data_IF_890063910043
#
_entry.id   IF_890063910043
#
_cell.length_a   1.000
_cell.length_b   1.000
_cell.length_c   1.000
_cell.angle_alpha   90.00
_cell.angle_beta   90.00
_cell.angle_gamma   90.00
#
_symmetry.space_group_name_H-M   'P 1'
#
loop_
_entity.id
_entity.type
_entity.pdbx_description
1 polymer ?
#
# COMPACT_ATOMS: atom_id res chain seq x y z
N UNK A 1 -11.75 -32.58 -0.29
CA UNK A 1 -11.18 -32.99 -1.65
C UNK A 1 -12.32 -32.77 -2.79
N UNK A 2 -11.42 -32.33 -3.60
CA UNK A 2 -12.22 -32.15 -5.06
C UNK A 2 -11.55 -33.16 -5.87
N UNK A 3 -12.23 -34.16 -7.30
CA UNK A 3 -11.99 -35.23 -8.27
C UNK A 3 -11.99 -34.06 -9.04
N UNK A 4 -10.90 -34.12 -9.94
CA UNK A 4 -10.02 -33.66 -10.50
C UNK A 4 -9.61 -34.27 -12.02
N UNK A 5 -9.52 -33.88 -13.15
CA UNK A 5 -8.72 -34.36 -14.15
C UNK A 5 -7.84 -33.24 -14.97
N UNK A 6 -6.49 -33.81 -15.58
CA UNK A 6 -5.74 -32.79 -15.90
C UNK A 6 -5.99 -33.61 -17.36
N UNK A 7 -6.57 -32.98 -18.32
CA UNK A 7 -6.53 -33.41 -19.94
C UNK A 7 -5.45 -32.16 -20.54
N UNK A 8 -4.67 -33.25 -21.38
CA UNK A 8 -3.69 -32.69 -22.28
C UNK A 8 -4.02 -33.54 -23.54
N UNK A 9 -3.35 -32.33 -24.87
CA UNK A 9 -3.36 -33.23 -25.98
C UNK A 9 -2.39 -32.98 -26.64
N UNK A 10 -1.59 -33.38 -27.60
CA UNK A 10 -0.68 -33.17 -28.20
C UNK A 10 -1.08 -32.60 -29.45
N UNK A 11 -0.29 -31.65 -30.14
CA UNK A 11 -0.20 -30.94 -31.23
C UNK A 11 1.07 -31.74 -32.30
N UNK A 12 0.74 -31.88 -33.49
CA UNK A 12 1.94 -32.38 -33.89
C UNK A 12 2.20 -30.94 -34.95
N UNK A 13 3.07 -31.07 -35.79
CA UNK A 13 3.88 -29.99 -36.23
C UNK A 13 2.91 -29.38 -37.78
N UNK A 14 1.77 -30.42 -37.90
CA UNK A 14 0.54 -30.41 -38.75
C UNK A 14 -0.55 -29.10 -38.12
N UNK A 15 -0.39 -29.46 -37.05
CA UNK A 15 -1.54 -29.09 -36.63
C UNK A 15 -2.99 -30.25 -36.03
N UNK A 16 -1.81 -31.80 -36.12
CA UNK A 16 -3.13 -32.71 -36.04
C UNK A 16 -3.15 -32.72 -34.64
N UNK A 17 -4.52 -33.10 -33.81
CA UNK A 17 -4.26 -33.54 -32.43
C UNK A 17 -4.00 -35.09 -32.43
N UNK A 18 -3.24 -35.00 -31.51
CA UNK A 18 -2.82 -36.62 -30.95
C UNK A 18 -4.00 -37.09 -29.71
N UNK A 19 -3.53 -38.14 -29.34
CA UNK A 19 -4.20 -39.15 -28.17
C UNK A 19 -4.74 -38.14 -27.12
N UNK A 20 -5.93 -37.89 -26.28
CA UNK A 20 -6.24 -37.28 -25.30
C UNK A 20 -5.88 -38.09 -24.14
N UNK A 21 -5.15 -37.69 -23.42
CA UNK A 21 -4.36 -38.32 -22.62
C UNK A 21 -5.16 -37.60 -21.29
N UNK A 22 -5.54 -38.37 -20.08
CA UNK A 22 -6.64 -37.97 -19.08
C UNK A 22 -6.46 -38.20 -17.83
N UNK A 23 -5.57 -37.83 -16.78
CA UNK A 23 -5.02 -38.02 -15.07
C UNK A 23 -6.00 -37.91 -14.55
N UNK A 24 -6.51 -38.62 -13.91
CA UNK A 24 -6.77 -37.97 -12.88
C UNK A 24 -5.94 -37.63 -11.69
N UNK A 25 -6.34 -36.29 -11.13
CA UNK A 25 -5.93 -35.34 -10.27
C UNK A 25 -6.88 -34.89 -8.90
N UNK A 26 -6.80 -35.88 -8.06
CA UNK A 26 -7.39 -35.55 -6.60
C UNK A 26 -6.76 -34.25 -5.87
N UNK A 27 -7.36 -33.08 -5.68
CA UNK A 27 -6.62 -32.04 -4.35
C UNK A 27 -7.04 -33.22 -3.12
N UNK A 28 -6.03 -33.21 -2.29
CA UNK A 28 -5.85 -33.36 -0.65
C UNK A 28 -6.80 -32.51 0.38
N UNK A 29 -8.22 -32.91 0.81
CA UNK A 29 -8.85 -32.39 1.64
C UNK A 29 -7.61 -31.14 2.29
N UNK A 30 -8.23 -29.72 2.64
CA UNK A 30 -7.32 -29.21 3.11
C UNK A 30 -7.81 -29.69 4.98
N UNK A 31 -6.73 -29.95 5.80
CA UNK A 31 -6.89 -30.26 7.16
C UNK A 31 -6.82 -28.66 7.68
N UNK A 32 -7.72 -28.48 8.86
CA UNK A 32 -7.79 -27.14 9.80
C UNK A 32 -6.84 -27.80 11.08
N UNK A 33 -6.30 -26.99 11.62
CA UNK A 33 -5.51 -27.06 13.41
C UNK A 33 -6.26 -26.70 13.71
N UNK A 34 -7.63 -26.95 14.96
CA UNK A 34 -8.27 -26.09 15.99
C UNK A 34 -7.26 -25.60 17.09
N UNK A 35 -5.90 -26.15 17.51
CA UNK A 35 -5.29 -25.71 18.44
C UNK A 35 -4.57 -24.86 18.08
N UNK A 36 -4.43 -24.28 17.06
CA UNK A 36 -3.64 -22.86 17.10
C UNK A 36 -4.58 -21.94 16.71
N UNK A 37 -4.52 -20.81 17.21
CA UNK A 37 -5.33 -19.55 16.70
C UNK A 37 -4.37 -18.13 17.04
N UNK A 38 -4.54 -16.99 16.60
CA UNK A 38 -4.08 -15.86 17.31
C UNK A 38 -5.22 -14.92 17.28
N UNK A 39 -4.74 -14.17 18.28
CA UNK A 39 -5.38 -12.82 18.49
C UNK A 39 -4.55 -11.32 18.18
N UNK A 40 -5.36 -10.46 17.87
CA UNK A 40 -4.33 -9.40 16.97
C UNK A 40 -4.94 -8.01 17.70
N UNK A 41 -4.07 -7.31 18.52
CA UNK A 41 -4.46 -6.17 19.41
C UNK A 41 -3.61 -4.59 17.89
N UNK A 42 -4.08 -3.86 17.60
CA UNK A 42 -3.62 -2.77 16.58
C UNK A 42 -3.49 -1.53 17.91
N UNK A 43 -2.20 -0.72 17.61
CA UNK A 43 -1.92 0.20 17.83
C UNK A 43 -1.66 1.00 16.67
N UNK A 44 -2.94 1.57 16.23
CA UNK A 44 -2.64 2.66 14.84
C UNK A 44 -2.10 3.99 15.31
N UNK A 45 -1.57 4.22 14.21
CA UNK A 45 -0.38 4.91 14.17
C UNK A 45 -0.93 6.01 12.85
N UNK A 46 0.13 7.33 12.47
CA UNK A 46 -0.43 8.19 11.48
C UNK A 46 -0.04 7.64 10.27
N UNK A 47 1.30 6.92 10.14
CA UNK A 47 2.17 6.25 8.44
C UNK A 47 2.22 4.88 8.86
N UNK A 48 1.96 4.51 10.06
CA UNK A 48 2.34 3.32 10.37
C UNK A 48 1.53 2.45 11.23
N UNK A 49 1.44 1.34 11.64
CA UNK A 49 0.47 0.69 12.65
C UNK A 49 1.11 -0.34 12.52
N UNK A 50 1.31 -0.93 14.11
CA UNK A 50 1.59 -2.17 15.10
C UNK A 50 0.82 -3.28 14.98
N UNK A 51 0.84 -4.31 14.77
CA UNK A 51 0.06 -5.23 15.62
C UNK A 51 0.61 -5.96 16.37
N UNK A 52 0.13 -6.33 17.66
CA UNK A 52 0.56 -7.13 18.74
C UNK A 52 -0.02 -8.72 18.06
N UNK A 53 0.37 -10.03 17.85
CA UNK A 53 0.03 -10.67 18.12
C UNK A 53 0.03 -11.69 18.83
N UNK A 54 -1.03 -12.50 19.62
CA UNK A 54 -1.29 -13.37 20.46
C UNK A 54 -1.72 -14.56 19.94
N UNK A 55 -0.89 -15.89 19.82
CA UNK A 55 -0.55 -16.86 19.59
C UNK A 55 -1.14 -17.62 20.51
N UNK A 56 -2.32 -18.45 20.40
CA UNK A 56 -2.54 -19.98 20.81
C UNK A 56 -2.05 -21.35 20.04
N UNK A 57 -1.42 -21.85 20.78
CA UNK A 57 -0.51 -23.10 20.56
C UNK A 57 1.02 -22.36 19.64
N UNK A 58 1.03 -23.29 18.72
CA UNK A 58 2.99 -22.99 17.89
C UNK A 58 2.45 -22.42 16.37
N UNK A 59 1.79 -21.56 16.24
CA UNK A 59 1.80 -21.19 14.98
C UNK A 59 3.07 -20.78 14.30
N UNK A 60 3.76 -21.22 13.00
CA UNK A 60 5.18 -21.05 12.24
C UNK A 60 4.75 -19.74 11.48
N UNK A 61 3.87 -19.69 10.90
CA UNK A 61 3.79 -18.32 10.49
C UNK A 61 2.06 -18.29 10.50
N UNK A 62 1.91 -16.51 9.80
CA UNK A 62 0.73 -16.19 9.74
C UNK A 62 0.63 -15.61 8.25
N UNK A 63 -0.85 -15.75 7.59
CA UNK A 63 -1.39 -15.46 6.61
C UNK A 63 -1.96 -13.95 6.80
N UNK A 64 -1.87 -12.76 6.13
CA UNK A 64 -2.89 -11.51 6.34
C UNK A 64 -3.32 -11.07 4.82
N UNK A 65 -4.36 -10.20 5.21
CA UNK A 65 -4.91 -9.24 4.19
C UNK A 65 -5.10 -7.80 5.18
N UNK A 66 -4.12 -6.91 4.42
CA UNK A 66 -4.35 -5.83 5.34
C UNK A 66 -4.44 -4.64 3.90
N UNK A 67 -5.59 -3.87 4.34
CA UNK A 67 -5.85 -3.03 3.17
C UNK A 67 -7.15 -2.19 3.68
N UNK A 68 -7.14 -1.19 2.78
CA UNK A 68 -8.39 0.19 2.96
C UNK A 68 -9.58 -0.54 3.22
N UNK A 69 -10.41 0.10 3.63
CA UNK A 69 -11.81 -0.61 3.59
C UNK A 69 -12.45 -0.19 2.71
N UNK A 70 -12.66 1.20 2.02
CA UNK A 70 -12.65 1.29 0.68
C UNK A 70 -12.09 0.72 -0.84
N UNK A 71 -10.89 -0.04 -0.89
CA UNK A 71 -10.65 -0.60 -1.47
C UNK A 71 -11.43 -2.39 -0.92
N UNK A 72 -11.54 -2.42 -0.38
CA UNK A 72 -11.83 -4.09 0.21
C UNK A 72 -13.39 -3.82 -0.19
N UNK A 73 -14.19 -3.26 0.17
CA UNK A 73 -15.32 -2.89 -0.62
C UNK A 73 -15.62 -3.30 -1.95
N UNK A 74 -14.59 -3.49 -2.67
CA UNK A 74 -14.41 -3.41 -4.04
C UNK A 74 -14.02 -4.96 -4.69
N UNK A 75 -13.72 -5.75 -3.37
CA UNK A 75 -13.10 -7.58 -3.90
C UNK A 75 -13.99 -7.98 -4.03
N UNK A 76 -14.55 -9.02 -4.19
CA UNK A 76 -15.38 -10.18 -4.85
C UNK A 76 -15.74 -11.21 -3.38
N UNK A 77 -14.91 -10.53 -2.37
CA UNK A 77 -15.05 -11.31 -0.96
C UNK A 77 -15.82 -10.60 -0.23
N UNK A 78 -15.95 -9.30 -0.63
CA UNK A 78 -17.05 -8.12 0.14
C UNK A 78 -18.34 -8.64 0.75
N UNK A 79 -18.10 -9.46 2.14
CA UNK A 79 -19.53 -9.65 2.82
C UNK A 79 -19.44 -10.97 3.19
N UNK A 80 -18.27 -11.94 2.76
CA UNK A 80 -18.25 -12.79 2.71
C UNK A 80 -16.90 -13.55 3.65
N UNK A 81 -16.98 -13.70 4.28
CA UNK A 81 -15.88 -13.91 5.11
C UNK A 81 -15.38 -15.47 5.35
N UNK A 82 -16.26 -16.24 5.07
CA UNK A 82 -15.12 -18.14 4.24
C UNK A 82 -14.86 -17.51 3.38
N UNK A 83 -15.35 -17.07 2.05
CA UNK A 83 -14.59 -16.42 0.91
C UNK A 83 -13.11 -15.82 1.45
N UNK A 84 -13.69 -14.79 2.24
CA UNK A 84 -11.81 -14.49 2.35
C UNK A 84 -10.92 -15.23 3.13
N UNK A 85 -11.31 -15.89 3.99
CA UNK A 85 -10.99 -17.01 4.24
C UNK A 85 -10.36 -18.05 3.48
N UNK A 86 -10.80 -18.53 2.75
CA UNK A 86 -10.41 -19.34 1.22
C UNK A 86 -9.26 -18.21 0.87
N UNK A 87 -9.72 -17.24 0.37
CA UNK A 87 -8.69 -16.09 -0.36
C UNK A 87 -7.10 -16.46 0.62
N UNK A 88 -7.38 -15.81 1.78
CA UNK A 88 -5.86 -16.09 2.96
C UNK A 88 -5.35 -17.62 2.76
N UNK A 89 -6.29 -18.48 2.84
CA UNK A 89 -5.68 -19.84 2.63
C UNK A 89 -5.11 -20.31 1.23
N UNK A 90 -5.53 -19.89 0.18
CA UNK A 90 -5.19 -20.38 -0.89
C UNK A 90 -4.60 -19.64 -1.77
N UNK A 91 -4.12 -18.12 -1.84
CA UNK A 91 -3.76 -17.44 -2.70
C UNK A 91 -2.72 -17.01 -2.34
N UNK A 92 -1.55 -17.13 -3.60
CA UNK A 92 -0.24 -16.91 -3.15
C UNK A 92 0.19 -15.19 -2.85
N UNK A 93 -0.77 -14.94 -3.81
CA UNK A 93 -0.43 -13.03 -3.27
C UNK A 93 -0.75 -12.58 -1.84
N UNK A 94 -1.31 -13.71 -0.97
CA UNK A 94 -1.63 -12.99 0.19
C UNK A 94 -0.32 -12.77 1.11
N UNK A 95 -0.43 -11.83 1.64
CA UNK A 95 1.05 -11.51 2.51
C UNK A 95 1.59 -12.79 3.75
N UNK A 96 2.49 -13.17 3.68
CA UNK A 96 2.64 -14.75 4.60
C UNK A 96 3.91 -13.84 5.64
N UNK A 97 4.05 -14.07 6.97
CA UNK A 97 4.79 -13.80 7.33
C UNK A 97 5.33 -15.13 8.80
N UNK A 98 6.70 -14.91 9.02
CA UNK A 98 6.83 -16.37 9.23
C UNK A 98 7.16 -16.21 11.21
N UNK A 99 6.60 -16.78 12.00
CA UNK A 99 6.21 -16.22 13.15
C UNK A 99 8.21 -15.78 14.13
N UNK A 100 8.89 -16.52 13.27
CA UNK A 100 9.58 -16.07 13.74
C UNK A 100 10.61 -14.61 13.65
N UNK A 101 10.49 -14.32 12.67
CA UNK A 101 10.20 -12.76 11.96
C UNK A 101 10.00 -11.88 12.52
N UNK A 102 8.76 -12.13 13.51
CA UNK A 102 8.79 -10.88 14.36
C UNK A 102 8.89 -11.03 15.83
N UNK A 103 9.30 -9.26 15.82
CA UNK A 103 10.15 -9.22 17.37
C UNK A 103 9.17 -8.77 18.39
N UNK A 104 9.31 -10.02 19.27
CA UNK A 104 7.92 -9.84 20.38
C UNK A 104 6.89 -10.17 19.53
N UNK A 105 6.71 -10.61 19.18
CA UNK A 105 5.25 -11.06 18.69
C UNK A 105 4.99 -9.14 18.16
N UNK A 106 5.52 -8.54 17.33
CA UNK A 106 4.72 -6.91 16.67
C UNK A 106 5.23 -7.45 15.24
N UNK A 107 4.05 -7.02 14.40
CA UNK A 107 4.13 -6.50 13.27
C UNK A 107 3.95 -4.99 12.97
N UNK A 108 5.10 -4.63 12.01
CA UNK A 108 5.00 -3.34 12.29
C UNK A 108 4.43 -2.95 9.85
N UNK A 109 3.20 -2.53 10.15
CA UNK A 109 2.75 -2.14 8.76
C UNK A 109 2.88 -0.51 8.59
N UNK A 110 3.51 -0.16 7.38
CA UNK A 110 4.56 1.09 7.30
C UNK A 110 3.30 1.61 6.20
N UNK A 111 3.62 3.10 5.49
CA UNK A 111 3.26 3.15 4.32
C UNK A 111 1.60 3.13 4.26
N UNK A 112 0.96 3.42 5.50
CA UNK A 112 -0.62 3.56 5.38
C UNK A 112 -0.66 5.28 5.09
N UNK A 113 -2.20 5.43 4.49
CA UNK A 113 -2.59 7.00 4.81
C UNK A 113 -3.09 7.10 6.70
N UNK A 114 -3.41 8.31 6.40
CA UNK A 114 -3.51 8.89 7.74
C UNK A 114 -5.43 8.87 7.75
N UNK A 115 -5.57 9.06 8.45
CA UNK A 115 -7.38 9.15 8.90
C UNK A 115 -7.81 8.69 7.66
N UNK A 116 -7.72 7.41 7.22
CA UNK A 116 -7.98 6.16 6.45
C UNK A 116 -8.42 4.89 7.36
N UNK A 117 -9.72 4.19 6.58
CA UNK A 117 -10.11 3.09 7.55
C UNK A 117 -9.66 1.70 6.99
N UNK A 118 -8.92 1.32 7.55
CA UNK A 118 -8.62 -0.17 7.19
C UNK A 118 -9.10 -1.60 7.42
N UNK A 119 -9.10 -2.78 7.00
CA UNK A 119 -9.22 -3.72 7.50
C UNK A 119 -8.20 -4.93 7.21
N UNK A 120 -8.21 -5.60 8.40
CA UNK A 120 -7.10 -6.87 9.26
C UNK A 120 -7.68 -8.20 8.81
N UNK A 121 -7.66 -8.46 8.30
CA UNK A 121 -7.68 -10.72 8.52
C UNK A 121 -6.55 -10.99 8.38
N UNK A 122 -6.68 -12.24 9.54
CA UNK A 122 -5.56 -12.49 9.97
C UNK A 122 -5.53 -14.13 10.12
N UNK A 123 -4.76 -14.94 9.98
CA UNK A 123 -4.76 -16.43 10.19
C UNK A 123 -3.46 -17.25 10.53
N UNK A 124 -3.47 -17.88 11.59
CA UNK A 124 -2.59 -19.14 11.36
C UNK A 124 -2.29 -19.94 11.20
N UNK A 125 -1.02 -20.80 10.99
CA UNK A 125 -0.54 -21.82 9.83
C UNK A 125 0.54 -22.17 10.67
N UNK A 126 0.24 -23.81 11.25
CA UNK A 126 1.21 -24.97 11.94
C UNK A 126 2.39 -25.13 11.03
N UNK A 127 3.09 -25.75 11.58
CA UNK A 127 3.97 -26.29 10.61
C UNK A 127 4.03 -27.73 9.25
N UNK A 128 2.71 -28.03 9.35
CA UNK A 128 2.45 -28.95 8.89
C UNK A 128 1.73 -28.26 7.35
N UNK A 129 1.66 -27.40 7.55
CA UNK A 129 0.95 -26.05 6.79
C UNK A 129 -0.63 -26.24 6.79
N UNK A 130 -1.34 -26.79 8.04
CA UNK A 130 -2.50 -26.44 7.89
C UNK A 130 -3.10 -25.13 9.01
N UNK A 131 -4.53 -24.20 8.24
CA UNK A 131 -4.53 -23.27 8.84
C UNK A 131 -5.51 -23.43 10.22
N UNK A 132 -5.51 -22.22 10.81
CA UNK A 132 -6.18 -22.37 12.10
C UNK A 132 -7.69 -22.51 11.39
N UNK A 133 -8.31 -23.16 12.58
CA UNK A 133 -9.99 -23.06 12.13
C UNK A 133 -10.55 -21.52 12.07
N UNK A 134 -10.03 -21.03 13.07
CA UNK A 134 -10.67 -19.47 13.27
C UNK A 134 -9.50 -17.92 12.50
N UNK A 135 -10.36 -17.57 12.23
CA UNK A 135 -9.80 -16.05 11.74
C UNK A 135 -9.88 -15.15 12.42
N UNK A 136 -9.09 -14.28 12.26
CA UNK A 136 -9.05 -13.09 13.17
C UNK A 136 -9.46 -12.04 11.94
N UNK A 137 -10.85 -10.97 12.21
CA UNK A 137 -10.82 -9.80 11.35
C UNK A 137 -10.86 -8.59 12.69
N UNK A 138 -10.08 -7.50 12.26
CA UNK A 138 -10.06 -6.48 12.76
C UNK A 138 -10.11 -5.19 11.81
N UNK A 139 -10.71 -4.22 12.40
CA UNK A 139 -11.18 -3.01 11.49
C UNK A 139 -10.65 -2.17 12.47
N UNK A 140 -9.97 -0.87 12.07
CA UNK A 140 -9.19 0.30 12.48
C UNK A 140 -9.72 1.88 11.77
N UNK A 141 -9.33 2.43 12.08
CA UNK A 141 -8.95 4.09 11.61
C UNK A 141 -7.35 4.44 12.09
N UNK A 142 -6.61 5.05 10.96
CA UNK A 142 -5.28 5.21 11.03
C UNK A 142 -5.94 6.78 11.88
N UNK A 143 -4.39 7.04 12.77
CA UNK A 143 -4.24 8.39 13.31
C UNK A 143 -4.37 9.69 12.46
N UNK A 144 -5.44 10.59 12.72
CA UNK A 144 -5.09 12.23 12.47
C UNK A 144 -4.06 13.02 12.98
N UNK A 145 -3.38 13.01 12.09
CA UNK A 145 -2.12 13.73 12.18
C UNK A 145 -2.51 15.32 12.57
N UNK A 146 -1.95 16.67 13.14
CA UNK A 146 -1.93 17.65 13.06
C UNK A 146 -1.35 18.25 11.81
N UNK A 147 -2.35 18.70 11.41
CA UNK A 147 -1.97 20.15 10.10
C UNK A 147 -1.26 21.14 10.29
N UNK A 148 -0.40 21.32 9.47
CA UNK A 148 -0.17 23.24 9.16
C UNK A 148 -0.43 23.85 7.85
N UNK A 149 -1.16 24.92 8.30
CA UNK A 149 -1.27 25.55 7.23
C UNK A 149 -0.78 26.80 7.12
N UNK A 150 -0.26 26.95 5.57
CA UNK A 150 -0.05 28.42 5.02
C UNK A 150 -0.29 29.55 5.44
N UNK A 151 -1.84 29.50 5.19
CA UNK A 151 -2.49 30.68 5.86
C UNK A 151 -2.45 30.89 7.09
N UNK A 152 -2.41 30.06 7.89
CA UNK A 152 -2.20 29.79 9.87
C UNK A 152 -1.42 30.41 10.06
N UNK A 153 -0.22 29.30 9.67
CA UNK A 153 0.85 29.21 10.27
C UNK A 153 2.28 29.61 9.48
N UNK A 154 1.93 30.81 9.07
CA UNK A 154 3.24 30.79 7.99
C UNK A 154 4.40 30.75 8.23
N UNK A 155 5.01 31.35 9.57
CA UNK A 155 6.59 31.00 10.20
C UNK A 155 6.41 29.59 10.34
N UNK A 156 5.73 28.41 10.69
CA UNK A 156 6.41 27.13 11.20
C UNK A 156 6.50 26.65 8.93
N UNK A 157 5.25 26.98 8.32
CA UNK A 157 5.25 26.82 7.37
C UNK A 157 6.80 26.86 6.51
N UNK A 158 6.73 28.30 6.50
CA UNK A 158 8.13 28.54 5.88
C UNK A 158 9.65 27.95 6.87
N UNK A 159 9.69 27.59 7.71
CA UNK A 159 10.74 27.07 8.17
C UNK A 159 10.84 25.59 7.57
N UNK A 160 9.58 25.39 7.80
CA UNK A 160 10.06 23.72 7.15
C UNK A 160 9.83 23.43 5.58
N UNK A 161 9.60 24.41 4.60
CA UNK A 161 8.87 24.17 3.60
C UNK A 161 10.17 23.55 2.99
N UNK A 162 9.96 22.44 2.01
CA UNK A 162 11.05 21.70 0.96
C UNK A 162 11.17 22.68 -0.35
N UNK A 163 12.64 22.65 -0.64
CA UNK A 163 12.95 23.55 -1.61
C UNK A 163 12.55 22.82 -2.72
N UNK A 164 12.23 23.58 -3.93
CA UNK A 164 11.60 22.67 -5.10
C UNK A 164 12.71 23.90 -6.57
N UNK A 165 12.90 23.09 -7.38
CA UNK A 165 14.15 23.79 -8.40
C UNK A 165 13.55 23.12 -9.53
N UNK A 166 13.64 23.88 -10.34
CA UNK A 166 13.21 23.76 -11.95
C UNK A 166 13.87 23.43 -12.98
N UNK A 167 15.05 22.08 -12.93
CA UNK A 167 16.12 22.10 -13.49
C UNK A 167 16.24 22.00 -14.75
N UNK A 168 15.28 21.71 -15.80
CA UNK A 168 15.33 22.04 -17.08
C UNK A 168 13.91 21.34 -17.47
N UNK A 169 13.88 22.31 -18.49
CA UNK A 169 12.29 22.38 -19.63
C UNK A 169 12.69 21.93 -20.93
N UNK A 170 12.71 20.63 -21.66
CA UNK A 170 12.89 20.26 -22.98
C UNK A 170 11.16 19.97 -24.03
N UNK A 171 11.57 20.73 -25.14
CA UNK A 171 10.22 20.34 -25.47
C UNK A 171 10.53 19.60 -26.98
N UNK A 172 9.49 18.45 -26.91
CA UNK A 172 9.18 17.58 -27.96
C UNK A 172 8.24 17.73 -28.83
N UNK A 173 7.44 16.83 -29.19
CA UNK A 173 6.15 16.33 -29.07
C UNK A 173 5.45 17.18 -28.04
N UNK A 174 5.45 16.73 -26.59
CA UNK A 174 5.13 17.26 -25.04
C UNK A 174 6.34 18.05 -24.66
N UNK A 175 6.31 18.42 -23.27
CA UNK A 175 7.36 18.84 -22.04
C UNK A 175 7.70 17.93 -21.75
N UNK A 176 9.06 17.82 -21.36
CA UNK A 176 9.66 16.96 -20.31
C UNK A 176 10.14 18.06 -18.77
N UNK A 177 9.61 18.12 -18.49
CA UNK A 177 10.39 18.92 -16.93
C UNK A 177 10.85 18.14 -16.03
N UNK A 178 11.99 18.71 -15.86
CA UNK A 178 13.05 18.11 -14.78
C UNK A 178 13.38 18.74 -13.60
N UNK A 179 12.99 17.85 -12.23
CA UNK A 179 13.50 19.33 -11.02
C UNK A 179 13.78 18.57 -10.02
N UNK A 180 14.56 19.24 -9.05
CA UNK A 180 15.10 18.83 -7.87
C UNK A 180 14.04 19.22 -6.25
N UNK A 181 13.80 18.51 -5.38
CA UNK A 181 13.18 19.10 -4.28
C UNK A 181 14.50 18.18 -2.91
N UNK A 182 15.10 19.77 -2.59
CA UNK A 182 15.70 19.21 -1.38
C UNK A 182 14.92 19.34 -0.09
N UNK A 183 14.86 18.98 0.22
CA UNK A 183 14.24 18.85 2.53
C UNK A 183 15.31 19.92 3.11
N UNK A 184 14.40 21.01 3.80
CA UNK A 184 15.36 21.28 5.05
C UNK A 184 15.62 20.15 6.00
N UNK A 185 15.99 21.14 6.83
CA UNK A 185 16.50 19.95 8.14
C UNK A 185 15.08 19.73 9.52
N UNK A 186 13.98 20.22 8.81
CA UNK A 186 13.26 20.02 9.89
C UNK A 186 12.12 18.95 8.98
N UNK A 187 12.24 18.59 7.83
CA UNK A 187 11.43 18.03 7.33
C UNK A 187 12.10 16.74 7.61
N UNK A 188 11.32 15.43 7.68
CA UNK A 188 11.84 14.20 7.83
C UNK A 188 11.43 13.02 6.83
N UNK A 189 10.00 13.30 6.30
CA UNK A 189 9.78 12.67 4.98
C UNK A 189 8.76 13.46 4.07
N UNK A 190 9.16 13.86 3.27
CA UNK A 190 8.14 14.57 1.91
C UNK A 190 7.68 13.61 0.77
N UNK A 191 6.78 14.09 0.34
CA UNK A 191 6.07 13.47 -0.46
C UNK A 191 5.86 14.16 -2.28
N UNK A 192 6.22 13.58 -3.21
CA UNK A 192 6.41 14.71 -4.55
C UNK A 192 5.38 13.75 -5.36
N UNK A 193 4.38 14.64 -6.07
CA UNK A 193 3.42 14.19 -6.99
C UNK A 193 3.36 15.66 -8.42
N UNK A 194 4.43 14.97 -9.12
CA UNK A 194 3.76 16.06 -10.89
C UNK A 194 3.09 15.42 -11.58
N UNK A 195 2.12 16.56 -12.06
CA UNK A 195 1.13 16.38 -12.84
C UNK A 195 0.48 17.76 -13.31
N UNK A 196 -0.71 17.79 -14.04
CA UNK A 196 -1.43 18.52 -14.61
C UNK A 196 -1.75 19.63 -13.28
N UNK A 197 -2.22 20.50 -12.96
CA UNK A 197 -2.48 21.56 -12.12
C UNK A 197 -3.85 21.39 -11.95
N UNK A 198 -5.11 20.97 -11.66
CA UNK A 198 -6.55 20.23 -11.66
C UNK A 198 -6.31 19.43 -11.04
N UNK A 199 -5.35 18.39 -11.01
CA UNK A 199 -5.58 16.98 -9.91
C UNK A 199 -5.61 17.14 -8.40
N UNK A 200 -5.85 18.69 -7.75
CA UNK A 200 -5.57 18.91 -6.53
C UNK A 200 -6.62 19.25 -6.14
N UNK A 201 -7.94 19.13 -6.27
CA UNK A 201 -9.39 19.26 -6.09
C UNK A 201 -9.53 18.96 -4.15
N UNK A 202 -10.63 19.49 -3.87
CA UNK A 202 -10.93 19.12 -2.78
C UNK A 202 -10.41 19.54 -1.46
N UNK A 203 -10.16 19.58 -0.11
CA UNK A 203 -9.75 19.88 1.31
C UNK A 203 -8.80 19.67 1.02
N UNK A 204 -7.92 20.94 1.99
CA UNK A 204 -6.18 20.53 1.86
C UNK A 204 -6.06 18.64 2.59
N UNK A 205 -6.42 18.24 3.31
CA UNK A 205 -5.89 16.91 3.96
C UNK A 205 -6.50 16.14 2.54
N UNK A 206 -7.07 16.28 1.35
CA UNK A 206 -7.45 15.09 0.79
C UNK A 206 -6.16 15.46 -0.60
N UNK A 207 -5.63 16.51 -0.50
CA UNK A 207 -5.11 16.94 -1.53
C UNK A 207 -3.71 16.37 -1.18
N UNK A 208 -2.99 16.43 0.38
CA UNK A 208 -2.18 15.58 0.80
C UNK A 208 -2.25 14.03 0.69
N UNK A 209 -3.73 13.40 0.63
CA UNK A 209 -3.86 11.90 0.81
C UNK A 209 -3.44 11.97 -0.56
N UNK A 210 -3.71 12.44 -1.75
CA UNK A 210 -3.86 12.39 -3.05
C UNK A 210 -2.63 12.46 -3.70
N UNK A 211 -1.69 13.29 -3.05
CA UNK A 211 0.18 13.18 -3.11
C UNK A 211 0.59 12.52 -2.52
N UNK A 212 -0.28 11.87 -1.37
CA UNK A 212 0.99 10.77 -0.81
C UNK A 212 0.61 9.53 -1.30
N UNK A 213 -0.47 9.24 -2.05
CA UNK A 213 -0.70 7.89 -2.44
C UNK A 213 -0.45 7.65 -3.92
N UNK A 214 -0.52 9.03 -4.81
CA UNK A 214 0.34 8.79 -6.10
C UNK A 214 1.69 9.31 -6.55
N UNK A 215 2.61 10.31 -5.64
CA UNK A 215 3.17 10.50 -5.63
C UNK A 215 4.57 9.86 -4.98
N UNK A 216 5.97 9.99 -5.05
CA UNK A 216 7.02 9.38 -4.39
C UNK A 216 7.72 9.77 -2.88
N UNK A 217 7.71 8.68 -2.07
CA UNK A 217 7.98 9.05 -0.84
C UNK A 217 9.64 9.00 -0.96
N UNK A 218 10.14 10.20 -0.22
CA UNK A 218 11.57 10.54 0.05
C UNK A 218 11.75 10.86 1.53
N UNK A 219 13.33 10.81 1.74
CA UNK A 219 13.94 11.52 3.33
C UNK A 219 14.87 12.18 2.94
N UNK A 220 15.37 12.05 1.71
CA UNK A 220 16.63 13.45 0.92
C UNK A 220 16.16 13.47 -0.05
N UNK A 221 17.13 14.55 -0.87
CA UNK A 221 17.24 15.35 -2.26
C UNK A 221 17.06 14.25 -2.99
N UNK A 222 15.52 14.73 -3.60
CA UNK A 222 15.21 13.74 -4.77
C UNK A 222 15.14 14.47 -6.19
N UNK A 223 15.80 13.69 -7.06
CA UNK A 223 15.51 14.50 -9.01
C UNK A 223 14.32 13.70 -9.48
N UNK A 224 13.37 14.31 -10.15
CA UNK A 224 12.60 13.42 -10.90
C UNK A 224 12.12 14.06 -11.83
N UNK A 225 11.69 13.87 -13.08
CA UNK A 225 11.15 14.19 -14.06
C UNK A 225 9.46 13.86 -14.60
N UNK A 226 9.21 14.94 -14.83
CA UNK A 226 7.58 14.57 -15.62
C UNK A 226 7.46 14.98 -17.11
N UNK A 227 6.42 14.17 -17.84
CA UNK A 227 6.04 14.75 -19.42
C UNK A 227 4.42 14.28 -19.54
N UNK A 228 4.33 15.35 -20.00
CA UNK A 228 2.91 16.30 -20.78
C UNK A 228 2.62 17.44 -20.86
N UNK A 229 1.74 18.08 -20.78
CA UNK A 229 1.28 19.26 -21.27
C UNK A 229 1.88 20.07 -20.36
N UNK A 230 1.86 21.82 -20.68
CA UNK A 230 2.15 22.56 -19.62
C UNK A 230 0.83 23.34 -19.38
N UNK A 231 0.63 24.48 -18.73
CA UNK A 231 1.20 24.05 -17.26
C UNK A 231 1.01 23.06 -16.32
N UNK A 232 2.18 22.39 -15.95
CA UNK A 232 1.89 21.57 -14.89
C UNK A 232 2.74 21.66 -13.53
N UNK A 233 2.13 21.12 -12.21
CA UNK A 233 2.83 21.31 -10.90
C UNK A 233 3.33 20.85 -10.44
N UNK A 234 4.78 20.81 -9.90
CA UNK A 234 5.41 20.10 -8.54
C UNK A 234 4.46 20.00 -7.17
N UNK A 235 3.73 18.85 -6.77
CA UNK A 235 3.16 19.61 -5.54
C UNK A 235 4.01 18.64 -4.64
N UNK A 236 4.38 18.97 -3.54
CA UNK A 236 5.44 18.58 -2.18
C UNK A 236 4.36 18.67 -1.18
N UNK A 237 4.38 17.82 -0.50
CA UNK A 237 3.53 17.63 0.71
C UNK A 237 4.76 17.00 1.77
N UNK A 238 4.75 17.26 3.29
CA UNK A 238 5.68 16.86 4.01
C UNK A 238 5.25 16.82 5.42
N UNK A 239 5.91 15.96 5.95
CA UNK A 239 5.75 15.65 7.21
C UNK A 239 7.30 15.97 8.49
N UNK A 240 7.10 17.15 9.63
CA UNK A 240 8.37 17.07 10.27
C UNK A 240 8.21 16.34 11.35
N UNK A 241 9.70 16.26 11.75
CA UNK A 241 10.07 15.66 12.84
C UNK A 241 8.86 14.98 14.48
N UNK A 242 8.12 16.53 14.78
CA UNK A 242 6.91 16.22 15.49
C UNK A 242 6.05 15.84 14.89
N UNK A 243 6.16 14.75 13.52
CA UNK A 243 4.62 14.27 12.93
C UNK A 243 3.79 15.19 12.76
N UNK A 244 3.56 16.56 12.73
CA UNK A 244 3.07 17.33 11.74
C UNK A 244 2.89 17.44 10.30
N UNK A 245 1.60 17.44 9.41
CA UNK A 245 1.70 17.28 8.28
C UNK A 245 1.48 18.86 7.54
N UNK A 246 1.87 19.21 6.59
CA UNK A 246 1.89 20.39 5.93
C UNK A 246 1.29 20.17 5.07
N UNK A 247 0.54 21.21 4.59
CA UNK A 247 -0.34 21.48 3.72
C UNK A 247 0.50 21.54 2.43
N UNK A 248 -0.36 21.05 0.84
CA UNK A 248 0.42 21.20 -0.18
C UNK A 248 1.59 22.22 -0.95
N UNK A 249 2.44 22.29 -0.81
CA UNK A 249 3.32 23.55 -1.75
C UNK A 249 2.95 22.97 -3.14
N UNK A 250 2.75 24.22 -3.76
CA UNK A 250 2.56 23.75 -5.05
C UNK A 250 3.54 24.74 -6.29
N UNK A 251 4.51 24.29 -6.65
CA UNK A 251 5.50 24.62 -7.84
C UNK A 251 5.11 24.63 -9.42
N UNK A 252 4.15 25.72 -9.60
CA UNK A 252 3.97 25.87 -11.41
C UNK A 252 5.04 26.00 -12.21
N UNK A 253 4.74 25.04 -13.13
CA UNK A 253 5.47 25.22 -13.99
C UNK A 253 4.90 25.62 -15.48
N UNK A 254 4.91 26.65 -15.98
CA UNK A 254 4.30 27.23 -17.31
C UNK A 254 5.39 27.07 -18.52
N UNK A 255 4.75 27.00 -19.97
CA UNK A 255 5.62 27.21 -21.25
C UNK A 255 6.76 28.31 -21.23
N UNK A 256 7.75 28.24 -21.49
CA UNK A 256 9.00 29.09 -21.90
C UNK A 256 8.13 29.87 -22.59
N UNK A 257 8.23 31.53 -22.40
CA UNK A 257 8.14 32.21 -23.38
C UNK A 257 8.34 32.25 -24.41
N UNK A 258 7.86 32.28 -25.36
CA UNK A 258 8.79 32.65 -26.55
C UNK A 258 9.62 34.04 -26.96
#
# INVERSE_FOLDING_TARGET
GTKGFLVAVALDNKGQLGSLIKVQADSKEMSYNSSISVDVSIEAGTLSTTLTLTPTGNPVKYRYIHMKMSEFKNYPYWGDEEMVKQALIMNNEVTEIAATDLNNHQLLIEDILFNTEYVLYMIGVDADGNPSTTMVKKEYTSKKPTFVRKDKDTDLWNASVPEVTIDKIEKDKFYTVSYTVKPNSACEIFYVFAGPADYLTGMYDEQIRYVMKNGVKQTTTYSGSTYGTLPTNINVTWMDKEGRFYEVSKTVVDAPTQ
#
